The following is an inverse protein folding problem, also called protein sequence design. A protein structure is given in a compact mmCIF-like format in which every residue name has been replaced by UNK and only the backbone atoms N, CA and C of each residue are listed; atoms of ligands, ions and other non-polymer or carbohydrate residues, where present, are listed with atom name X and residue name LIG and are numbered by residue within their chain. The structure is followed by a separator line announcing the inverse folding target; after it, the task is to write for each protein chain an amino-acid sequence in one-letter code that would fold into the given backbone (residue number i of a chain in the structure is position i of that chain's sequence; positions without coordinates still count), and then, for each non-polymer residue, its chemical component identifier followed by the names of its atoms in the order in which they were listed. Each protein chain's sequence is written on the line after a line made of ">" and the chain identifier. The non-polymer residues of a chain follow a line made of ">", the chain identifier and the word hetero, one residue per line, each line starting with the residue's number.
data_IF_591351437650
#
_entry.id   IF_591351437650
#
_cell.length_a   1.000
_cell.length_b   1.000
_cell.length_c   1.000
_cell.angle_alpha   90.00
_cell.angle_beta   90.00
_cell.angle_gamma   90.00
#
_symmetry.space_group_name_H-M   'P 1'
#
loop_
_entity.id
_entity.type
_entity.pdbx_description
1 polymer ?
#
# COMPACT_ATOMS: atom_id res chain seq x y z
N UNK A 1 43.21 14.29 38.50
CA UNK A 1 44.22 12.95 37.70
C UNK A 1 43.66 11.82 37.90
N UNK A 2 43.19 10.97 37.63
CA UNK A 2 42.74 10.42 36.00
C UNK A 2 41.94 9.73 36.19
N UNK A 3 40.48 9.84 35.18
CA UNK A 3 39.82 8.93 34.89
C UNK A 3 40.32 7.45 34.53
N UNK A 4 39.29 6.27 34.99
CA UNK A 4 39.37 5.05 33.98
C UNK A 4 38.45 5.37 32.98
N UNK A 5 38.93 4.79 31.84
CA UNK A 5 38.42 4.97 30.68
C UNK A 5 37.22 3.97 30.76
N UNK A 6 35.86 3.39 30.50
CA UNK A 6 35.35 3.04 30.21
C UNK A 6 35.63 2.14 28.78
N UNK A 7 36.28 1.20 28.22
CA UNK A 7 36.38 0.57 26.93
C UNK A 7 34.98 -0.32 27.30
N UNK A 8 34.06 0.63 25.71
CA UNK A 8 32.91 -0.22 25.07
C UNK A 8 33.36 -1.44 24.27
N UNK A 9 33.11 -2.21 23.88
CA UNK A 9 32.78 -3.13 22.84
C UNK A 9 33.48 -2.35 21.71
N UNK A 10 33.79 -2.17 20.79
CA UNK A 10 33.57 -1.49 19.16
C UNK A 10 32.55 -2.65 18.49
N UNK A 11 31.56 -1.92 18.02
CA UNK A 11 30.66 -2.68 16.98
C UNK A 11 31.31 -2.70 15.56
N UNK A 12 32.49 -3.33 15.41
CA UNK A 12 33.45 -3.53 14.36
C UNK A 12 33.21 -5.48 14.07
N UNK A 13 32.72 -5.90 14.29
CA UNK A 13 32.48 -7.18 14.76
C UNK A 13 31.23 -8.13 13.98
N UNK A 14 30.46 -7.79 12.70
CA UNK A 14 30.35 -8.63 12.42
C UNK A 14 29.58 -8.42 10.77
N UNK A 15 30.92 -7.89 9.96
CA UNK A 15 30.48 -7.60 8.32
C UNK A 15 30.23 -9.37 7.49
N UNK A 16 28.61 -9.15 7.38
CA UNK A 16 28.86 -10.19 6.45
C UNK A 16 27.78 -9.70 5.19
N UNK A 17 28.61 -10.14 3.89
CA UNK A 17 28.50 -9.43 2.70
C UNK A 17 27.66 -9.93 1.83
N UNK A 18 26.68 -8.70 1.60
CA UNK A 18 25.56 -9.09 1.03
C UNK A 18 25.85 -8.88 -0.33
N UNK A 19 25.58 -9.99 -1.82
CA UNK A 19 25.79 -9.45 -2.45
C UNK A 19 24.12 -10.03 -3.07
N UNK A 20 23.63 -8.77 -4.02
CA UNK A 20 22.46 -8.62 -4.60
C UNK A 20 22.59 -8.67 -6.52
N UNK A 21 22.05 -9.29 -7.07
CA UNK A 21 21.65 -9.38 -8.56
C UNK A 21 20.03 -9.15 -8.55
N UNK A 22 19.62 -8.18 -9.28
CA UNK A 22 18.35 -7.95 -9.53
C UNK A 22 17.91 -7.99 -11.01
N UNK A 23 17.19 -8.97 -10.63
CA UNK A 23 16.73 -9.75 -12.16
C UNK A 23 15.39 -9.11 -12.37
N UNK A 24 14.75 -8.68 -13.28
CA UNK A 24 12.93 -8.12 -13.73
C UNK A 24 13.04 -8.87 -14.69
N UNK A 25 11.59 -9.26 -14.58
CA UNK A 25 11.06 -10.44 -15.72
C UNK A 25 9.60 -10.09 -15.63
N UNK A 26 8.98 -10.34 -16.75
CA UNK A 26 7.46 -10.81 -17.35
C UNK A 26 6.85 -11.95 -17.17
N UNK A 27 5.58 -12.16 -16.44
CA UNK A 27 4.81 -13.70 -16.89
C UNK A 27 3.87 -13.16 -18.34
N UNK A 28 3.60 -13.70 -19.17
CA UNK A 28 2.86 -14.22 -20.24
C UNK A 28 1.84 -15.38 -19.70
N UNK A 29 0.54 -15.35 -19.58
CA UNK A 29 -0.98 -15.97 -19.08
C UNK A 29 -0.90 -16.68 -20.84
N UNK A 30 -0.74 -17.67 -20.65
CA UNK A 30 -1.00 -19.03 -21.83
C UNK A 30 -2.23 -20.01 -21.36
N UNK A 31 -3.58 -19.30 -21.51
CA UNK A 31 -4.85 -20.01 -21.31
C UNK A 31 -5.17 -21.06 -22.45
N UNK A 32 -4.60 -22.28 -22.37
CA UNK A 32 -4.95 -23.47 -22.77
C UNK A 32 -6.03 -24.45 -22.40
N UNK A 33 -7.41 -23.79 -23.11
CA UNK A 33 -8.82 -24.61 -23.59
C UNK A 33 -8.60 -24.34 -25.20
N UNK A 34 -8.57 -25.48 -25.46
CA UNK A 34 -9.11 -26.13 -26.55
C UNK A 34 -8.72 -27.74 -27.44
N UNK A 35 -9.24 -28.76 -26.99
CA UNK A 35 -9.88 -29.76 -27.96
C UNK A 35 -9.53 -30.64 -28.88
N UNK A 36 -9.63 -32.04 -29.04
CA UNK A 36 -9.18 -32.68 -29.95
C UNK A 36 -9.38 -32.56 -31.00
N UNK A 37 -8.02 -33.53 -31.65
CA UNK A 37 -8.20 -33.88 -32.93
C UNK A 37 -7.45 -33.43 -33.91
N UNK A 38 -6.68 -34.78 -34.42
CA UNK A 38 -6.12 -34.25 -35.93
C UNK A 38 -5.40 -33.50 -36.69
N UNK A 39 -3.69 -33.87 -36.55
CA UNK A 39 -3.33 -34.28 -38.41
C UNK A 39 -1.87 -34.50 -37.89
N UNK A 40 -1.20 -35.39 -38.34
CA UNK A 40 -0.20 -36.20 -38.28
C UNK A 40 1.05 -35.18 -39.48
N UNK A 41 1.69 -34.20 -39.20
CA UNK A 41 3.20 -34.29 -40.37
C UNK A 41 3.88 -33.73 -40.41
N UNK A 42 4.13 -33.34 -38.75
CA UNK A 42 5.80 -32.47 -38.92
C UNK A 42 6.05 -32.21 -37.19
N UNK A 43 7.08 -32.41 -36.52
CA UNK A 43 7.58 -32.53 -35.33
C UNK A 43 7.20 -30.51 -35.03
N UNK A 44 6.31 -30.12 -33.93
CA UNK A 44 6.72 -29.13 -33.77
C UNK A 44 7.59 -29.15 -32.96
N UNK A 45 9.18 -28.47 -33.29
CA UNK A 45 9.90 -28.44 -32.14
C UNK A 45 9.31 -27.08 -31.59
N UNK A 46 8.98 -27.71 -30.10
CA UNK A 46 8.60 -26.25 -29.22
C UNK A 46 9.38 -26.19 -28.82
N UNK A 47 9.46 -24.84 -29.22
CA UNK A 47 10.18 -23.82 -28.59
C UNK A 47 9.14 -23.28 -27.38
N UNK A 48 9.61 -24.03 -26.13
CA UNK A 48 9.06 -23.61 -25.18
C UNK A 48 9.81 -22.42 -25.07
N UNK A 49 8.65 -21.75 -24.51
CA UNK A 49 8.93 -19.77 -24.88
C UNK A 49 9.48 -19.80 -22.84
N UNK A 50 11.20 -19.73 -23.39
CA UNK A 50 11.85 -19.09 -21.93
C UNK A 50 11.25 -17.81 -21.65
N UNK A 51 10.88 -17.88 -20.39
CA UNK A 51 10.30 -16.52 -19.51
C UNK A 51 11.54 -15.15 -20.05
N UNK A 52 10.91 -14.27 -20.81
CA UNK A 52 12.59 -13.37 -21.19
C UNK A 52 12.76 -12.45 -20.26
N UNK A 53 14.19 -12.58 -19.78
CA UNK A 53 14.54 -11.70 -18.58
C UNK A 53 14.78 -10.21 -19.22
N UNK A 54 14.33 -9.20 -18.62
CA UNK A 54 13.79 -7.87 -19.11
C UNK A 54 14.94 -7.27 -19.28
N UNK A 55 16.00 -6.94 -17.46
CA UNK A 55 17.02 -6.53 -17.45
C UNK A 55 17.66 -7.61 -16.28
N UNK A 56 19.01 -7.44 -15.99
CA UNK A 56 19.59 -8.17 -15.52
C UNK A 56 21.03 -6.95 -14.93
N UNK A 57 21.42 -6.78 -13.52
CA UNK A 57 22.53 -6.17 -13.17
C UNK A 57 23.11 -6.58 -12.22
N UNK A 58 24.29 -6.55 -11.93
CA UNK A 58 25.36 -7.38 -11.40
C UNK A 58 26.30 -6.39 -10.35
N UNK A 59 26.70 -6.59 -9.38
CA UNK A 59 27.19 -5.70 -8.64
C UNK A 59 28.69 -5.77 -7.92
N UNK A 60 28.79 -7.34 -7.86
CA UNK A 60 30.13 -7.73 -7.52
C UNK A 60 30.42 -8.75 -8.11
N UNK A 61 29.75 -9.93 -8.58
CA UNK A 61 30.06 -11.01 -8.82
C UNK A 61 28.86 -11.11 -10.22
N UNK A 62 29.43 -12.18 -11.22
CA UNK A 62 28.50 -12.46 -12.29
C UNK A 62 28.34 -13.86 -11.74
N UNK A 63 27.00 -13.59 -11.67
CA UNK A 63 26.51 -14.82 -11.06
C UNK A 63 25.47 -15.60 -12.08
N UNK A 64 25.60 -16.96 -12.42
CA UNK A 64 24.94 -17.45 -13.43
C UNK A 64 23.84 -17.93 -13.56
N UNK A 65 23.07 -17.37 -15.04
CA UNK A 65 21.50 -17.16 -15.26
C UNK A 65 21.10 -18.89 -14.85
N UNK A 66 21.52 -19.90 -14.39
CA UNK A 66 21.07 -21.17 -14.44
C UNK A 66 20.39 -21.28 -12.65
N UNK A 67 20.89 -20.10 -11.86
CA UNK A 67 20.16 -20.43 -10.82
C UNK A 67 18.69 -19.14 -10.76
N UNK A 68 18.24 -18.96 -11.55
CA UNK A 68 16.70 -18.26 -11.80
C UNK A 68 16.17 -19.63 -12.20
N UNK A 69 16.56 -20.83 -12.56
CA UNK A 69 15.74 -22.18 -12.88
C UNK A 69 14.82 -22.48 -11.38
N UNK A 70 15.80 -22.47 -10.19
CA UNK A 70 15.32 -22.59 -8.94
C UNK A 70 13.75 -21.84 -9.10
N UNK A 71 13.88 -20.58 -9.25
CA UNK A 71 12.91 -19.65 -9.11
C UNK A 71 11.60 -19.75 -9.85
N UNK A 72 12.24 -20.44 -11.37
CA UNK A 72 11.43 -20.79 -12.40
C UNK A 72 10.56 -22.07 -12.07
N UNK A 73 11.35 -22.97 -11.44
CA UNK A 73 10.78 -24.13 -11.29
C UNK A 73 9.31 -24.24 -10.04
N UNK A 74 10.05 -23.03 -8.80
CA UNK A 74 8.94 -22.44 -7.52
C UNK A 74 7.37 -22.10 -8.66
N UNK A 75 7.99 -20.96 -9.07
CA UNK A 75 6.16 -20.34 -10.29
C UNK A 75 5.81 -21.37 -10.81
N UNK A 76 6.30 -22.56 -11.22
CA UNK A 76 5.76 -23.65 -12.24
C UNK A 76 4.55 -24.27 -11.17
N UNK A 77 5.10 -24.50 -9.75
CA UNK A 77 4.78 -24.85 -8.83
C UNK A 77 3.18 -24.61 -8.33
N UNK A 78 3.56 -22.81 -8.22
CA UNK A 78 2.53 -21.72 -7.41
C UNK A 78 1.13 -21.77 -8.54
N UNK A 79 -0.01 -21.82 -7.85
CA UNK A 79 -1.16 -21.82 -8.50
C UNK A 79 -1.47 -20.13 -8.94
N UNK A 80 -1.21 -19.35 -8.39
CA UNK A 80 -1.19 -17.83 -8.41
C UNK A 80 0.16 -17.13 -7.99
N UNK A 81 0.31 -16.32 -9.08
CA UNK A 81 1.95 -15.59 -9.20
C UNK A 81 2.05 -14.84 -7.59
N UNK A 82 1.11 -14.55 -6.52
CA UNK A 82 1.50 -14.31 -5.58
C UNK A 82 1.46 -15.53 -4.56
N UNK A 83 1.28 -16.65 -4.77
CA UNK A 83 1.53 -17.65 -4.05
C UNK A 83 3.19 -18.33 -3.97
N UNK A 84 4.17 -18.07 -4.78
CA UNK A 84 5.33 -18.15 -5.18
C UNK A 84 5.91 -17.46 -4.04
N UNK A 85 6.68 -18.67 -3.24
CA UNK A 85 7.69 -18.00 -1.63
C UNK A 85 8.60 -17.08 -2.06
N UNK A 86 8.27 -16.02 -1.08
CA UNK A 86 8.89 -14.52 -1.68
C UNK A 86 10.55 -15.18 -1.44
N UNK A 87 11.32 -15.91 -0.30
CA UNK A 87 12.30 -16.57 -0.68
C UNK A 87 12.68 -18.25 -1.01
N UNK A 88 13.51 -18.35 -1.57
CA UNK A 88 13.81 -19.81 -2.23
C UNK A 88 15.28 -20.11 -1.80
N UNK A 89 15.58 -20.70 -0.96
CA UNK A 89 16.90 -20.98 -0.67
C UNK A 89 17.70 -22.27 -1.77
N UNK A 90 18.73 -21.93 -2.28
CA UNK A 90 19.65 -23.02 -2.99
C UNK A 90 20.45 -23.57 -2.26
N UNK A 91 21.47 -23.86 -2.55
CA UNK A 91 22.39 -24.65 -2.20
C UNK A 91 23.77 -23.90 -1.99
N UNK A 92 23.94 -22.64 -2.96
CA UNK A 92 25.07 -21.39 -2.70
C UNK A 92 24.08 -20.28 -2.43
N UNK A 93 23.15 -20.16 -2.52
CA UNK A 93 22.78 -18.75 -3.00
C UNK A 93 21.31 -18.75 -2.33
N UNK A 94 20.62 -17.41 -1.74
CA UNK A 94 19.58 -17.07 -1.71
C UNK A 94 18.47 -16.36 -2.46
N UNK A 95 17.36 -16.49 -3.14
CA UNK A 95 16.55 -16.37 -4.11
C UNK A 95 15.48 -15.28 -3.76
N UNK A 96 15.11 -14.21 -2.94
CA UNK A 96 14.35 -13.49 -2.75
C UNK A 96 13.67 -12.43 -3.68
N UNK A 97 12.44 -12.45 -4.01
CA UNK A 97 11.67 -11.90 -4.53
C UNK A 97 10.75 -11.38 -4.53
N UNK A 98 9.93 -10.14 -5.24
CA UNK A 98 8.59 -9.58 -4.96
C UNK A 98 7.89 -9.19 -6.48
N UNK A 99 6.92 -9.21 -6.28
CA UNK A 99 5.87 -9.41 -7.48
C UNK A 99 4.98 -7.91 -7.42
N UNK A 100 5.16 -7.58 -8.54
CA UNK A 100 4.24 -6.23 -8.74
C UNK A 100 4.00 -5.93 -10.21
N UNK A 101 2.80 -5.34 -10.21
CA UNK A 101 2.39 -5.46 -11.93
C UNK A 101 2.90 -6.48 -12.92
N UNK A 102 2.36 -7.75 -12.59
CA UNK A 102 3.07 -8.91 -13.15
C UNK A 102 4.63 -8.83 -14.09
N UNK A 103 4.53 -8.13 -12.88
CA UNK A 103 6.71 -8.22 -12.81
C UNK A 103 7.28 -8.84 -11.77
N UNK A 104 8.41 -9.45 -11.60
CA UNK A 104 9.21 -10.04 -10.86
C UNK A 104 9.92 -9.39 -10.51
N UNK A 105 10.54 -8.62 -8.95
CA UNK A 105 12.19 -8.53 -9.14
C UNK A 105 12.82 -9.13 -7.77
N UNK A 106 13.87 -9.86 -8.79
CA UNK A 106 14.18 -11.22 -7.68
C UNK A 106 15.88 -10.35 -7.83
N UNK A 107 15.90 -10.73 -6.36
CA UNK A 107 17.15 -10.36 -5.74
C UNK A 107 18.40 -12.14 -5.43
N UNK A 108 19.19 -11.94 -5.96
CA UNK A 108 20.25 -13.14 -5.23
C UNK A 108 20.96 -12.27 -4.71
N UNK A 109 21.09 -13.18 -3.36
CA UNK A 109 22.80 -12.95 -2.34
C UNK A 109 23.29 -14.56 -2.37
N UNK A 110 24.44 -14.94 -1.99
CA UNK A 110 25.16 -15.84 -1.34
C UNK A 110 25.52 -15.95 -0.09
N UNK A 111 25.30 -14.48 1.09
CA UNK A 111 25.80 -14.73 2.04
C UNK A 111 24.16 -14.46 2.51
N UNK A 112 24.02 -15.24 3.96
CA UNK A 112 22.81 -15.17 4.67
C UNK A 112 23.00 -13.33 4.93
N UNK A 113 21.71 -12.98 4.86
CA UNK A 113 21.12 -11.56 4.96
C UNK A 113 19.61 -11.99 5.55
N UNK A 114 19.90 -10.33 6.17
CA UNK A 114 18.29 -10.40 6.44
C UNK A 114 16.82 -9.90 5.36
N UNK A 115 16.45 -11.00 5.40
CA UNK A 115 15.31 -11.08 4.05
C UNK A 115 14.06 -9.66 3.66
N UNK A 116 13.86 -9.29 4.98
CA UNK A 116 13.24 -8.32 5.17
C UNK A 116 13.59 -6.89 4.71
N UNK A 117 15.53 -6.86 4.99
CA UNK A 117 15.92 -5.79 4.24
C UNK A 117 16.46 -5.38 2.80
N UNK A 118 16.07 -6.82 2.14
CA UNK A 118 16.39 -7.11 0.85
C UNK A 118 14.55 -6.93 0.30
N UNK A 119 13.48 -7.00 0.67
CA UNK A 119 12.03 -6.97 0.52
C UNK A 119 12.10 -5.95 0.45
N UNK A 120 12.23 -4.72 1.78
CA UNK A 120 11.77 -3.40 1.80
C UNK A 120 12.72 -2.83 0.60
N UNK A 121 13.63 -3.02 0.11
CA UNK A 121 14.58 -2.40 -0.94
C UNK A 121 14.32 -2.82 -2.24
N UNK A 122 13.76 -3.94 -2.44
CA UNK A 122 13.06 -4.42 -3.62
C UNK A 122 11.94 -3.79 -3.94
N UNK A 123 10.83 -3.02 -3.15
CA UNK A 123 9.58 -2.57 -2.57
C UNK A 123 10.17 -0.69 -2.92
N UNK A 124 11.03 -1.01 -2.37
CA UNK A 124 11.70 0.77 -2.65
C UNK A 124 12.39 1.22 -4.14
N UNK A 125 12.86 0.10 -4.77
CA UNK A 125 13.10 0.21 -6.43
C UNK A 125 11.97 0.39 -7.23
N UNK A 126 10.68 -0.26 -6.33
CA UNK A 126 9.28 -0.39 -7.37
C UNK A 126 8.88 0.83 -7.27
N UNK A 127 8.87 1.41 -6.05
CA UNK A 127 7.87 2.77 -5.87
C UNK A 127 8.77 3.81 -6.37
N UNK A 128 10.33 4.31 -6.50
CA UNK A 128 11.08 5.08 -7.35
C UNK A 128 10.86 4.45 -8.49
N UNK A 129 10.66 3.61 -9.35
CA UNK A 129 10.34 3.62 -10.74
C UNK A 129 9.47 4.12 -10.84
N UNK A 130 7.56 3.46 -9.91
CA UNK A 130 6.51 3.87 -10.50
C UNK A 130 7.12 5.91 -10.93
N UNK A 131 7.76 6.41 -10.06
CA UNK A 131 7.31 7.83 -9.49
C UNK A 131 8.20 8.18 -10.79
N UNK A 132 9.26 7.86 -10.83
CA UNK A 132 10.29 8.42 -12.42
C UNK A 132 9.53 8.41 -13.23
N UNK A 133 8.65 6.86 -13.95
CA UNK A 133 8.08 6.43 -15.00
C UNK A 133 6.72 6.47 -15.24
N UNK A 134 6.23 6.94 -14.08
CA UNK A 134 4.67 6.87 -14.14
C UNK A 134 3.88 5.67 -13.71
N UNK A 135 4.45 4.64 -14.31
CA UNK A 135 4.27 3.12 -14.05
C UNK A 135 5.52 2.34 -13.90
N UNK A 136 4.93 1.43 -12.93
CA UNK A 136 6.23 0.19 -13.25
C UNK A 136 5.57 -1.17 -14.19
N UNK A 137 6.12 -0.93 -15.15
CA UNK A 137 5.58 -1.99 -16.79
C UNK A 137 6.83 -2.29 -17.63
N UNK A 138 6.89 -3.62 -17.91
CA UNK A 138 7.71 -4.00 -18.85
C UNK A 138 8.27 -2.62 -20.22
N UNK A 139 7.29 -2.34 -20.41
CA UNK A 139 7.70 -0.87 -21.36
C UNK A 139 8.22 -0.08 -20.94
N UNK A 140 7.89 0.58 -19.55
CA UNK A 140 8.57 1.58 -18.84
C UNK A 140 10.20 1.09 -19.00
N UNK A 141 10.14 0.18 -18.36
CA UNK A 141 11.52 -0.29 -17.92
C UNK A 141 12.61 -0.83 -19.00
N UNK A 142 11.90 -1.38 -20.22
CA UNK A 142 12.57 -0.99 -21.52
C UNK A 142 13.15 0.19 -21.67
N UNK A 143 11.94 0.86 -22.52
CA UNK A 143 12.65 1.99 -22.87
C UNK A 143 13.27 3.23 -21.99
N UNK A 144 13.18 2.99 -21.02
CA UNK A 144 14.01 3.78 -19.75
C UNK A 144 15.32 3.05 -19.17
N UNK A 145 16.02 2.47 -20.13
CA UNK A 145 17.06 1.06 -19.73
C UNK A 145 18.46 1.29 -18.83
N UNK A 146 18.32 2.77 -19.52
CA UNK A 146 19.79 3.71 -19.56
C UNK A 146 19.41 4.09 -17.96
N UNK A 147 18.19 4.94 -17.62
CA UNK A 147 18.38 5.65 -16.16
C UNK A 147 17.67 4.34 -15.27
N UNK A 148 17.18 3.01 -15.14
CA UNK A 148 17.13 2.05 -14.78
C UNK A 148 18.58 1.73 -14.06
N UNK A 149 19.24 1.69 -15.34
CA UNK A 149 21.07 1.16 -14.87
C UNK A 149 20.87 2.21 -13.49
N UNK A 150 21.07 3.43 -13.95
CA UNK A 150 22.00 5.00 -13.60
C UNK A 150 21.12 4.54 -12.02
N UNK A 151 20.22 4.46 -11.78
CA UNK A 151 19.59 4.68 -10.54
C UNK A 151 19.48 3.68 -9.62
N UNK A 152 19.96 2.10 -10.15
CA UNK A 152 20.11 1.02 -9.55
C UNK A 152 21.61 1.28 -9.08
N UNK A 153 22.50 2.35 -9.54
CA UNK A 153 23.80 2.44 -8.95
C UNK A 153 23.78 3.34 -8.20
N UNK A 154 23.14 4.25 -8.17
CA UNK A 154 23.09 5.33 -7.43
C UNK A 154 21.93 4.63 -5.84
N UNK A 155 21.45 3.81 -5.83
CA UNK A 155 20.68 3.37 -4.82
C UNK A 155 21.00 1.82 -4.32
N UNK A 156 22.25 1.73 -4.91
CA UNK A 156 23.16 0.13 -3.93
C UNK A 156 24.65 0.25 -4.72
N UNK A 157 25.47 0.13 -3.81
CA UNK A 157 26.47 0.13 -3.26
C UNK A 157 27.36 -1.30 -3.31
N UNK A 158 27.62 -1.75 -3.53
CA UNK A 158 28.76 -3.20 -3.29
C UNK A 158 27.54 -3.99 -3.25
N UNK A 159 26.14 -3.73 -3.09
CA UNK A 159 24.99 -4.94 -2.43
C UNK A 159 24.86 -4.25 -1.07
N UNK A 160 25.18 -3.14 -0.56
CA UNK A 160 24.34 -2.36 0.27
C UNK A 160 23.17 -1.10 -0.35
N UNK A 161 21.94 -0.95 0.49
CA UNK A 161 21.27 0.20 -0.16
C UNK A 161 22.28 1.39 0.64
N UNK A 162 22.73 2.64 -0.38
CA UNK A 162 23.07 3.92 -0.01
C UNK A 162 21.91 4.91 -0.24
N UNK A 163 21.82 5.53 -1.31
CA UNK A 163 20.62 6.92 -1.82
C UNK A 163 19.58 6.31 -2.38
N UNK A 164 18.58 5.74 -1.00
CA UNK A 164 17.08 5.40 -1.39
C UNK A 164 15.93 6.50 -1.22
N UNK A 165 16.74 7.72 -0.78
CA UNK A 165 15.22 8.72 -1.06
C UNK A 165 15.12 9.32 -2.52
N UNK A 166 13.82 9.41 -2.89
CA UNK A 166 13.50 9.79 -4.10
C UNK A 166 14.07 11.35 -4.11
N UNK A 167 13.61 12.19 -3.37
CA UNK A 167 14.46 13.68 -3.35
C UNK A 167 15.92 13.61 -3.64
N UNK A 168 16.46 12.85 -3.18
CA UNK A 168 18.00 12.72 -3.36
C UNK A 168 18.21 12.16 -4.79
N UNK A 169 17.57 10.99 -5.00
CA UNK A 169 18.41 10.78 -6.64
C UNK A 169 17.59 11.08 -7.60
N UNK A 170 16.43 12.21 -7.38
CA UNK A 170 15.71 12.96 -8.32
C UNK A 170 17.10 14.65 -8.59
N UNK A 171 17.40 14.65 -7.69
CA UNK A 171 18.79 15.77 -7.94
C UNK A 171 20.09 14.82 -8.94
N UNK A 172 19.98 13.58 -8.30
CA UNK A 172 21.48 13.16 -8.81
C UNK A 172 21.06 12.60 -10.30
N UNK A 173 19.92 12.13 -10.46
CA UNK A 173 19.44 11.94 -12.05
C UNK A 173 17.96 12.44 -12.30
N UNK A 174 18.14 13.38 -13.16
CA UNK A 174 16.53 14.14 -13.65
C UNK A 174 15.85 13.51 -13.97
N UNK A 175 14.30 13.15 -13.48
CA UNK A 175 13.51 12.75 -14.06
C UNK A 175 12.97 13.17 -15.61
N UNK A 176 12.77 12.45 -16.31
CA UNK A 176 12.82 12.58 -18.24
C UNK A 176 11.26 13.70 -18.09
N UNK A 177 10.24 13.78 -16.99
CA UNK A 177 9.38 14.29 -16.99
C UNK A 177 10.12 15.95 -17.02
N UNK A 178 10.95 15.84 -16.18
CA UNK A 178 11.09 17.39 -15.73
C UNK A 178 11.96 18.02 -17.13
N UNK A 179 12.23 17.85 -18.15
CA UNK A 179 12.94 18.32 -19.21
C UNK A 179 11.80 18.89 -20.06
N UNK A 180 10.08 18.61 -20.02
CA UNK A 180 9.40 19.25 -20.41
C UNK A 180 9.25 20.92 -20.50
N UNK A 181 9.59 21.17 -18.77
CA UNK A 181 9.57 22.38 -18.15
C UNK A 181 10.50 23.35 -18.52
N UNK A 182 12.13 22.58 -18.97
CA UNK A 182 13.11 23.50 -19.60
C UNK A 182 13.34 23.27 -20.68
N UNK A 183 12.72 23.00 -22.05
CA UNK A 183 13.22 23.32 -22.82
C UNK A 183 13.36 23.97 -24.02
N UNK A 184 13.73 25.30 -23.21
CA UNK A 184 13.73 26.44 -23.67
C UNK A 184 15.32 27.34 -23.52
N UNK A 185 16.26 26.41 -22.73
CA UNK A 185 17.72 26.42 -22.65
C UNK A 185 18.89 25.87 -23.14
N UNK A 186 19.10 25.96 -24.60
CA UNK A 186 20.10 25.12 -24.95
C UNK A 186 21.47 24.88 -24.28
N UNK A 187 22.03 23.81 -24.04
CA UNK A 187 23.28 23.03 -23.92
C UNK A 187 23.42 21.98 -23.54
N UNK A 188 24.56 21.05 -24.31
CA UNK A 188 24.54 19.76 -24.17
C UNK A 188 24.86 19.43 -22.97
N UNK A 189 24.46 18.57 -22.09
CA UNK A 189 25.12 18.15 -20.87
C UNK A 189 24.42 17.28 -20.19
N UNK A 190 25.15 16.11 -19.70
CA UNK A 190 24.66 15.00 -19.49
C UNK A 190 23.46 14.89 -18.55
N UNK A 191 22.82 13.70 -18.47
CA UNK A 191 21.53 13.71 -17.45
C UNK A 191 22.51 13.29 -16.07
N UNK A 192 23.25 13.55 -15.92
CA UNK A 192 23.85 13.41 -14.45
C UNK A 192 24.57 14.67 -13.74
N UNK A 193 24.09 15.13 -13.06
CA UNK A 193 24.17 16.50 -12.27
C UNK A 193 25.92 16.37 -11.96
N UNK A 194 26.87 17.26 -12.69
CA UNK A 194 28.51 17.23 -12.10
C UNK A 194 28.48 17.57 -10.69
N UNK A 195 27.18 18.59 -9.85
CA UNK A 195 27.64 18.89 -8.25
C UNK A 195 26.78 17.94 -7.49
N UNK A 196 27.78 17.45 -6.09
CA UNK A 196 26.87 16.71 -5.50
C UNK A 196 26.12 17.08 -4.62
N UNK A 197 24.86 16.31 -4.78
CA UNK A 197 23.70 16.85 -4.05
C UNK A 197 24.04 17.58 -2.36
N UNK A 198 23.57 18.48 -1.98
CA UNK A 198 23.79 19.21 -0.23
C UNK A 198 23.24 18.21 0.68
N UNK A 199 21.58 17.68 0.16
CA UNK A 199 21.48 16.43 0.81
C UNK A 199 22.39 15.26 1.31
N UNK A 200 23.17 14.44 0.78
CA UNK A 200 23.87 13.68 0.18
C UNK A 200 25.10 14.02 1.76
N UNK A 201 24.93 15.28 2.45
CA UNK A 201 26.58 15.47 3.64
C UNK A 201 25.66 16.12 4.95
N UNK A 202 24.50 16.42 4.22
CA UNK A 202 23.05 16.85 4.92
C UNK A 202 22.41 15.36 6.25
N UNK A 203 22.30 15.48 7.38
CA UNK A 203 21.42 14.70 8.39
C UNK A 203 20.23 14.59 7.98
N UNK A 204 19.41 15.35 6.72
CA UNK A 204 18.15 15.65 6.60
C UNK A 204 18.51 15.11 4.63
N UNK A 205 18.30 13.40 4.41
CA UNK A 205 18.60 13.41 3.10
C UNK A 205 17.14 13.86 2.19
N UNK A 206 16.08 13.55 2.78
CA UNK A 206 14.53 13.08 2.54
C UNK A 206 14.56 15.42 1.39
N UNK A 207 15.09 16.33 2.07
CA UNK A 207 14.76 17.31 1.77
C UNK A 207 15.94 18.62 1.37
N UNK A 208 15.47 18.83 0.02
CA UNK A 208 16.60 20.06 -0.69
C UNK A 208 16.12 21.22 -0.19
N UNK A 209 17.34 21.86 0.25
CA UNK A 209 17.72 23.16 1.01
C UNK A 209 17.34 24.67 0.60
N UNK A 210 16.95 24.47 -1.10
CA UNK A 210 16.63 25.42 -2.06
C UNK A 210 15.02 25.77 -2.59
N UNK A 211 14.27 24.56 -1.67
CA UNK A 211 12.88 24.76 -2.14
C UNK A 211 12.07 25.88 -1.78
N UNK A 212 11.51 26.43 -3.26
CA UNK A 212 10.67 27.60 -3.06
C UNK A 212 9.56 27.91 -3.79
N UNK A 213 8.50 28.18 -3.33
CA UNK A 213 7.11 28.25 -3.35
C UNK A 213 6.47 29.58 -3.18
N UNK A 214 5.61 30.07 -4.36
CA UNK A 214 5.09 31.34 -4.85
C UNK A 214 3.83 31.70 -3.24
N UNK A 215 3.44 30.21 -2.94
CA UNK A 215 2.14 30.14 -1.88
C UNK A 215 2.92 29.04 -1.08
N UNK A 216 2.99 28.93 0.52
CA UNK A 216 3.74 28.38 1.22
C UNK A 216 2.66 27.64 1.94
N UNK A 217 2.12 26.19 1.99
CA UNK A 217 1.13 25.14 2.30
C UNK A 217 1.31 23.91 2.95
N UNK A 218 0.87 23.60 3.88
CA UNK A 218 0.70 22.02 4.17
C UNK A 218 -0.20 22.05 4.71
N UNK A 219 -1.03 20.50 3.89
CA UNK A 219 -2.26 19.64 4.42
C UNK A 219 -1.58 18.48 4.93
N UNK A 220 -2.64 18.03 5.87
CA UNK A 220 -2.22 16.42 6.26
C UNK A 220 -3.67 16.00 6.39
N UNK A 221 -3.89 15.20 6.01
CA UNK A 221 -5.14 14.12 5.69
C UNK A 221 -5.03 12.86 6.31
N UNK A 222 -5.76 13.16 8.07
CA UNK A 222 -6.00 11.76 8.63
C UNK A 222 -6.85 11.00 8.03
N UNK A 223 -6.82 9.84 7.69
CA UNK A 223 -7.61 8.65 7.25
C UNK A 223 -7.58 7.60 8.13
N UNK A 224 -8.14 7.24 8.78
CA UNK A 224 -8.69 5.51 9.56
C UNK A 224 -9.74 4.92 9.03
N UNK A 225 -9.13 3.62 8.79
CA UNK A 225 -10.00 2.08 8.19
C UNK A 225 -10.39 1.59 9.40
N UNK A 226 -11.73 1.53 9.63
CA UNK A 226 -11.69 0.74 10.58
C UNK A 226 -12.37 -1.07 9.96
N UNK A 227 -11.51 -1.80 10.69
CA UNK A 227 -11.87 -3.45 10.59
C UNK A 227 -13.01 -3.82 11.68
N UNK A 228 -13.98 -4.17 11.70
CA UNK A 228 -14.99 -4.54 12.41
C UNK A 228 -15.44 -6.05 12.22
N UNK A 229 -15.74 -6.92 13.10
CA UNK A 229 -16.79 -8.12 12.94
C UNK A 229 -18.33 -7.55 14.23
N UNK A 230 -19.13 -7.34 13.48
CA UNK A 230 -20.55 -7.22 14.23
C UNK A 230 -20.97 -8.58 14.22
N UNK A 231 -21.69 -8.80 15.45
CA UNK A 231 -22.58 -10.15 15.78
C UNK A 231 -23.95 -9.66 15.29
N UNK A 232 -24.43 -11.29 14.87
CA UNK A 232 -26.02 -11.13 14.57
C UNK A 232 -27.23 -10.26 15.71
N UNK A 233 -26.72 -10.09 16.42
CA UNK A 233 -27.51 -9.04 17.32
C UNK A 233 -26.90 -7.68 17.31
N UNK A 234 -26.10 -7.34 16.81
CA UNK A 234 -26.08 -5.94 16.30
C UNK A 234 -24.50 -5.40 17.35
N UNK A 235 -23.86 -6.31 18.31
CA UNK A 235 -22.63 -6.21 19.24
C UNK A 235 -21.14 -6.15 18.42
N UNK A 236 -20.19 -5.37 19.07
CA UNK A 236 -19.76 -5.69 18.11
C UNK A 236 -17.93 -6.92 18.93
N UNK A 237 -18.01 -7.80 17.99
CA UNK A 237 -17.51 -9.01 18.10
C UNK A 237 -15.81 -8.67 18.60
N UNK A 238 -15.20 -7.70 17.40
CA UNK A 238 -13.80 -7.17 17.02
C UNK A 238 -14.51 -5.36 16.56
N UNK A 239 -12.96 -4.84 16.94
CA UNK A 239 -13.07 -3.62 16.24
C UNK A 239 -11.29 -3.22 16.43
N UNK A 240 -11.07 -2.47 14.84
CA UNK A 240 -9.33 -2.13 15.46
C UNK A 240 -9.39 -0.70 13.97
N UNK A 241 -8.55 0.18 14.27
CA UNK A 241 -8.29 1.04 13.70
C UNK A 241 -7.32 0.85 12.99
N UNK A 242 -6.90 1.06 11.91
CA UNK A 242 -5.92 1.22 10.78
C UNK A 242 -5.84 2.36 10.19
N UNK A 243 -5.14 3.36 10.65
CA UNK A 243 -4.90 4.56 10.35
C UNK A 243 -3.37 5.32 9.77
N UNK A 244 -3.21 6.76 9.11
CA UNK A 244 -2.34 7.07 8.65
C UNK A 244 -2.50 8.66 8.50
N UNK A 245 -1.72 9.32 8.81
CA UNK A 245 -1.39 10.85 8.05
C UNK A 245 -0.68 11.05 6.75
N UNK A 246 -1.21 11.29 5.73
CA UNK A 246 -0.79 11.94 4.64
C UNK A 246 -0.68 13.42 4.30
N UNK A 247 0.37 13.49 4.07
CA UNK A 247 0.82 15.32 4.15
C UNK A 247 0.89 15.47 2.83
N UNK A 248 0.60 16.81 1.84
CA UNK A 248 1.06 17.61 0.98
C UNK A 248 2.01 19.03 1.49
N UNK A 249 3.56 18.62 1.88
CA UNK A 249 4.24 19.77 2.06
C UNK A 249 4.75 20.56 1.33
N UNK A 250 4.34 22.13 0.58
CA UNK A 250 4.38 22.87 -0.29
C UNK A 250 5.63 24.16 0.15
N UNK A 251 6.27 23.97 0.92
CA UNK A 251 6.85 25.20 1.78
C UNK A 251 8.60 25.28 1.19
N UNK A 252 8.77 26.60 1.26
CA UNK A 252 10.23 26.90 1.19
C UNK A 252 11.34 27.24 1.88
N UNK A 253 12.22 26.32 1.51
CA UNK A 253 13.81 26.59 2.77
C UNK A 253 13.68 25.25 3.67
N UNK A 254 14.11 25.08 4.77
CA UNK A 254 14.24 24.12 5.57
C UNK A 254 13.52 24.42 6.71
N UNK A 255 11.68 24.08 6.36
CA UNK A 255 10.80 24.45 7.67
C UNK A 255 11.57 23.17 8.66
N UNK A 256 11.53 23.07 9.68
CA UNK A 256 11.19 22.84 11.12
C UNK A 256 9.57 22.51 11.71
N UNK A 257 8.89 21.58 11.41
CA UNK A 257 8.00 21.36 11.82
C UNK A 257 7.10 20.45 12.79
N UNK A 258 6.68 21.59 14.14
CA UNK A 258 5.97 20.78 15.40
C UNK A 258 4.47 20.75 15.18
N UNK A 259 3.99 19.32 15.45
CA UNK A 259 2.76 18.83 15.40
C UNK A 259 2.42 17.99 17.18
N UNK A 260 1.45 18.58 17.00
CA UNK A 260 0.58 17.75 18.47
C UNK A 260 -0.74 17.47 18.63
N UNK A 261 -0.87 15.94 19.30
CA UNK A 261 -1.95 15.49 18.53
C UNK A 261 -2.91 15.73 19.82
N UNK A 262 -3.92 15.32 19.98
CA UNK A 262 -5.24 15.21 20.74
C UNK A 262 -4.98 13.93 21.57
N UNK A 263 -4.68 13.00 22.45
CA UNK A 263 -5.20 11.95 22.63
C UNK A 263 -3.53 10.56 22.39
N UNK A 264 -2.44 11.23 22.30
CA UNK A 264 -1.30 10.64 21.49
C UNK A 264 -1.28 9.27 22.17
N UNK A 265 -1.98 9.02 22.95
CA UNK A 265 -1.68 7.17 23.77
C UNK A 265 -2.87 6.66 23.19
N UNK A 266 -3.73 6.70 22.22
CA UNK A 266 -4.30 6.13 21.62
C UNK A 266 -3.87 5.18 20.97
N UNK A 267 -2.63 5.86 19.79
CA UNK A 267 -1.99 5.01 19.37
C UNK A 267 -0.93 3.82 19.77
N UNK A 268 -1.19 2.64 19.54
CA UNK A 268 -0.69 1.43 20.31
C UNK A 268 0.45 1.22 19.24
N UNK A 269 0.65 1.11 18.47
CA UNK A 269 1.58 0.98 16.82
C UNK A 269 1.75 1.75 16.21
N UNK A 270 3.12 2.82 16.12
CA UNK A 270 3.45 3.68 15.25
C UNK A 270 4.46 3.64 14.39
N UNK A 271 4.36 3.98 13.31
CA UNK A 271 5.37 3.93 11.95
C UNK A 271 5.58 5.03 11.62
N UNK A 272 6.42 5.64 11.82
CA UNK A 272 6.84 6.91 11.14
C UNK A 272 7.79 6.87 10.24
N UNK A 273 8.00 8.08 9.24
CA UNK A 273 8.46 8.41 8.10
C UNK A 273 9.85 8.80 8.75
N UNK A 274 11.11 8.83 8.35
CA UNK A 274 12.35 8.94 8.83
C UNK A 274 12.40 10.50 9.34
N UNK A 275 11.72 10.95 8.88
CA UNK A 275 12.08 12.87 8.68
C UNK A 275 10.93 13.09 10.35
N UNK A 276 10.49 12.10 11.06
CA UNK A 276 10.04 12.74 12.47
C UNK A 276 11.72 11.79 13.42
N UNK A 277 11.61 13.03 14.45
CA UNK A 277 12.76 13.32 15.41
C UNK A 277 12.14 11.47 16.28
N UNK A 278 12.59 10.99 16.35
CA UNK A 278 11.98 9.80 17.37
C UNK A 278 11.36 9.78 18.64
N UNK A 279 13.10 10.40 18.74
CA UNK A 279 13.67 10.80 20.47
C UNK A 279 12.28 11.55 20.77
N UNK A 280 11.91 12.37 20.58
CA UNK A 280 11.48 13.90 20.78
C UNK A 280 9.72 13.12 20.80
N UNK A 281 9.28 12.19 19.90
CA UNK A 281 7.88 11.45 19.93
C UNK A 281 7.74 10.42 21.25
N UNK A 282 9.51 9.65 21.55
CA UNK A 282 9.22 8.98 22.96
C UNK A 282 8.90 9.65 24.19
N UNK A 283 9.71 11.20 23.76
CA UNK A 283 9.79 11.66 25.63
C UNK A 283 8.74 12.37 25.54
N UNK A 284 7.98 13.22 24.21
CA UNK A 284 6.69 14.58 24.98
C UNK A 284 5.69 13.95 24.23
N UNK A 285 5.85 12.75 23.02
CA UNK A 285 4.50 12.64 22.31
C UNK A 285 4.08 13.71 21.42
N UNK A 286 5.06 14.50 21.04
CA UNK A 286 4.89 15.31 20.56
C UNK A 286 5.98 15.44 18.75
N UNK A 287 5.16 15.25 17.56
CA UNK A 287 5.77 15.22 16.29
C UNK A 287 6.78 16.24 15.95
N UNK A 288 7.80 16.29 15.53
CA UNK A 288 9.00 17.28 15.40
C UNK A 288 9.79 16.60 14.01
N UNK A 289 9.43 17.49 13.03
CA UNK A 289 10.27 16.81 11.95
C UNK A 289 10.29 17.77 10.50
N UNK A 290 11.32 17.82 9.57
CA UNK A 290 11.79 18.61 8.72
C UNK A 290 10.79 18.16 6.99
N UNK A 291 9.67 18.00 6.98
CA UNK A 291 9.04 17.53 5.96
C UNK A 291 9.80 17.45 4.78
N UNK A 292 9.62 15.97 3.74
CA UNK A 292 10.02 15.81 2.56
C UNK A 292 9.13 17.01 1.38
N UNK A 293 9.35 17.15 0.46
CA UNK A 293 8.55 18.49 -0.45
C UNK A 293 7.66 17.66 -1.06
N UNK A 294 6.34 18.51 -0.89
CA UNK A 294 4.99 17.32 -1.70
C UNK A 294 4.93 16.56 -0.79
N UNK A 295 4.02 15.04 -1.80
CA UNK A 295 3.30 14.40 -1.01
C UNK A 295 4.19 13.45 0.02
N UNK A 296 3.66 12.94 0.75
CA UNK A 296 4.25 12.21 1.60
C UNK A 296 3.90 11.12 2.95
N UNK A 297 3.61 10.39 2.79
CA UNK A 297 2.95 8.91 4.65
C UNK A 297 3.96 9.76 5.62
N UNK A 298 3.33 10.72 6.26
CA UNK A 298 4.31 11.44 7.60
C UNK A 298 3.93 9.99 8.85
N UNK A 299 3.09 9.47 8.96
CA UNK A 299 3.00 8.32 10.20
C UNK A 299 1.54 7.30 9.65
N UNK A 300 2.06 5.81 10.18
CA UNK A 300 0.96 5.33 10.07
C UNK A 300 0.67 5.12 11.79
N UNK A 301 -0.53 4.38 12.13
CA UNK A 301 -0.95 3.97 13.37
C UNK A 301 -2.50 2.71 13.47
N UNK A 302 -1.69 2.50 14.28
CA UNK A 302 -2.68 1.20 14.96
C UNK A 302 -4.00 1.63 16.18
N UNK A 303 -5.05 1.29 16.14
CA UNK A 303 -5.23 1.40 17.14
C UNK A 303 -6.37 0.03 17.80
N UNK A 304 -5.61 -0.66 18.76
CA UNK A 304 -6.27 -2.54 18.84
C UNK A 304 -7.29 -2.32 19.75
N UNK A 305 -7.75 -3.56 19.80
CA UNK A 305 -9.20 -3.79 20.19
C UNK A 305 -9.76 -3.49 21.74
N UNK A 306 -8.41 -3.17 22.42
CA UNK A 306 -8.31 -2.69 23.82
C UNK A 306 -9.17 -1.69 24.16
N UNK A 307 -8.53 -0.69 22.63
CA UNK A 307 -9.81 0.77 22.94
C UNK A 307 -10.87 -0.02 22.27
N UNK A 308 -12.28 0.95 23.22
CA UNK A 308 -13.50 0.71 22.56
C UNK A 308 -13.83 1.48 21.30
N UNK A 309 -13.63 1.05 20.19
CA UNK A 309 -13.86 1.67 18.94
C UNK A 309 -15.76 1.73 19.03
N UNK A 310 -15.91 3.42 18.58
CA UNK A 310 -17.60 3.70 18.43
C UNK A 310 -18.00 3.29 17.04
N UNK A 311 -18.29 2.55 16.65
CA UNK A 311 -18.72 1.64 15.57
C UNK A 311 -19.40 3.29 14.94
N UNK A 312 -20.02 3.17 14.04
CA UNK A 312 -20.57 4.42 13.32
C UNK A 312 -21.54 3.86 12.58
N UNK A 313 -21.60 2.68 12.04
CA UNK A 313 -22.81 1.88 11.22
C UNK A 313 -23.49 1.03 11.82
N UNK A 314 -24.66 0.81 11.93
CA UNK A 314 -25.71 -0.63 12.13
C UNK A 314 -26.45 -0.79 10.62
N UNK A 315 -26.17 -2.22 10.91
CA UNK A 315 -26.87 -3.00 9.76
C UNK A 315 -28.10 -4.08 10.74
N UNK A 316 -29.48 -3.71 10.33
CA UNK A 316 -30.38 -4.65 10.76
C UNK A 316 -30.48 -5.85 9.61
N UNK A 317 -30.96 -6.31 10.18
CA UNK A 317 -30.93 -7.66 8.48
C UNK A 317 -32.32 -8.60 9.25
N UNK A 318 -32.83 -9.59 8.78
CA UNK A 318 -33.42 -10.28 9.14
C UNK A 318 -33.83 -11.24 7.40
N UNK A 319 -32.76 -12.39 7.69
CA UNK A 319 -32.37 -13.35 6.12
C UNK A 319 -32.94 -14.68 6.74
N UNK A 320 -33.90 -15.07 5.66
CA UNK A 320 -34.28 -16.74 6.23
C UNK A 320 -34.37 -17.89 4.84
N UNK A 321 -33.12 -18.26 4.67
CA UNK A 321 -33.49 -18.92 3.71
C UNK A 321 -34.17 -20.20 4.22
N UNK A 322 -35.67 -20.74 2.94
CA UNK A 322 -36.51 -21.71 3.03
C UNK A 322 -36.03 -22.83 1.96
N UNK A 323 -35.59 -24.12 2.16
CA UNK A 323 -35.51 -25.47 1.19
C UNK A 323 -36.84 -25.52 0.66
N UNK A 324 -36.88 -25.26 -0.77
CA UNK A 324 -38.58 -25.48 -1.12
C UNK A 324 -39.50 -24.50 -2.03
N UNK A 325 -39.14 -23.35 -0.63
CA UNK A 325 -40.00 -22.04 -1.11
C UNK A 325 -38.83 -20.71 -1.41
N UNK A 326 -39.96 -19.70 -1.60
CA UNK A 326 -38.85 -18.17 -1.65
C UNK A 326 -38.39 -18.05 0.03
N UNK A 327 -36.94 -17.80 -0.30
CA UNK A 327 -36.52 -17.22 0.91
C UNK A 327 -37.13 -15.99 0.94
N UNK A 328 -36.47 -15.22 2.48
CA UNK A 328 -36.93 -13.55 2.47
C UNK A 328 -35.93 -12.90 2.90
N UNK A 329 -35.43 -11.48 2.11
CA UNK A 329 -34.54 -11.00 3.19
C UNK A 329 -34.80 -9.45 3.20
N UNK A 330 -34.29 -9.36 4.23
CA UNK A 330 -34.68 -7.70 4.83
C UNK A 330 -33.22 -6.98 5.47
N UNK A 331 -32.64 -5.74 4.79
CA UNK A 331 -31.76 -5.40 5.18
C UNK A 331 -32.20 -4.22 5.48
N UNK A 332 -31.79 -3.35 6.53
CA UNK A 332 -32.04 -2.13 6.79
C UNK A 332 -30.62 -1.19 7.26
N UNK A 333 -29.80 -0.21 6.59
CA UNK A 333 -28.91 0.47 6.92
C UNK A 333 -28.74 1.86 7.45
N UNK A 334 -28.06 1.79 8.49
CA UNK A 334 -28.16 3.50 8.89
C UNK A 334 -26.92 3.86 9.79
N UNK A 335 -26.62 4.81 9.62
CA UNK A 335 -25.69 5.76 11.00
C UNK A 335 -25.82 5.62 12.40
N UNK A 336 -25.23 5.20 13.28
CA UNK A 336 -25.86 5.39 14.67
C UNK A 336 -25.75 6.34 15.06
N UNK A 337 -27.00 6.48 15.81
CA UNK A 337 -27.10 8.06 15.91
C UNK A 337 -26.17 8.65 17.10
N UNK A 338 -25.86 8.16 17.93
CA UNK A 338 -24.46 8.62 18.55
C UNK A 338 -23.49 9.92 17.76
N UNK A 339 -23.63 9.22 17.02
CA UNK A 339 -22.49 9.71 15.34
C UNK A 339 -22.82 11.23 14.82
N UNK A 340 -24.15 11.45 14.39
CA UNK A 340 -24.35 12.52 14.04
C UNK A 340 -23.87 13.17 12.42
N UNK A 341 -22.98 12.18 12.08
CA UNK A 341 -22.52 12.10 10.62
C UNK A 341 -23.36 11.88 9.61
N UNK A 342 -22.67 11.70 8.69
CA UNK A 342 -23.51 11.38 6.81
C UNK A 342 -22.73 10.35 6.86
N UNK A 343 -23.34 9.26 6.01
CA UNK A 343 -22.37 8.29 5.44
C UNK A 343 -22.69 8.90 4.21
N UNK A 344 -21.26 8.25 3.28
CA UNK A 344 -20.99 8.60 1.95
C UNK A 344 -20.68 7.30 1.28
N UNK A 345 -20.61 6.84 -0.04
CA UNK A 345 -20.26 6.22 -0.44
C UNK A 345 -20.40 4.36 0.05
N UNK A 346 -21.90 4.76 0.62
CA UNK A 346 -21.97 3.22 1.25
C UNK A 346 -22.72 1.95 0.56
N UNK A 347 -22.28 0.75 0.11
CA UNK A 347 -22.34 -0.43 -0.47
C UNK A 347 -22.18 -1.50 0.18
N UNK A 348 -23.24 -2.07 0.06
CA UNK A 348 -23.42 -3.17 0.99
C UNK A 348 -23.42 -4.50 0.06
N UNK A 349 -22.03 -5.68 0.65
CA UNK A 349 -22.67 -6.55 -0.28
C UNK A 349 -22.25 -7.81 0.50
N UNK A 350 -23.05 -8.89 -0.05
CA UNK A 350 -23.25 -10.16 -0.02
C UNK A 350 -22.82 -11.22 -0.84
N UNK A 351 -22.35 -12.30 -0.67
CA UNK A 351 -21.74 -13.31 -1.33
C UNK A 351 -22.89 -14.59 -1.25
N UNK A 352 -24.04 -14.67 -2.24
CA UNK A 352 -24.85 -15.43 -2.11
C UNK A 352 -24.14 -17.07 -2.21
N UNK A 353 -25.08 -17.57 -1.12
CA UNK A 353 -24.63 -19.52 -1.38
C UNK A 353 -25.08 -20.00 -3.26
N UNK A 354 -24.36 -21.18 -3.07
CA UNK A 354 -24.30 -21.55 -4.69
C UNK A 354 -25.68 -22.11 -4.99
N UNK A 355 -26.78 -22.52 -4.10
CA UNK A 355 -27.90 -22.61 -3.80
C UNK A 355 -29.05 -21.59 -4.32
N UNK A 356 -28.61 -20.30 -4.21
CA UNK A 356 -29.47 -18.97 -4.53
C UNK A 356 -29.28 -18.61 -6.05
N UNK A 357 -30.61 -19.10 -7.20
CA UNK A 357 -30.86 -18.87 -8.51
C UNK A 357 -30.89 -17.40 -8.53
N UNK A 358 -31.56 -16.65 -7.88
CA UNK A 358 -32.33 -15.54 -8.14
C UNK A 358 -32.77 -14.55 -6.80
N UNK A 359 -32.51 -13.25 -7.06
CA UNK A 359 -33.18 -12.15 -6.43
C UNK A 359 -33.87 -11.63 -6.36
N UNK A 360 -34.84 -11.47 -6.11
CA UNK A 360 -36.10 -10.26 -6.67
C UNK A 360 -36.33 -9.42 -5.73
N UNK A 361 -35.59 -8.03 -5.13
CA UNK A 361 -35.51 -7.24 -4.52
C UNK A 361 -35.71 -6.07 -4.79
N UNK A 362 -36.44 -5.21 -3.56
CA UNK A 362 -36.72 -3.57 -3.96
C UNK A 362 -36.03 -3.13 -2.64
N UNK A 363 -35.22 -2.28 -3.11
CA UNK A 363 -34.96 -1.17 -2.43
C UNK A 363 -35.17 0.12 -2.59
N UNK A 364 -35.45 1.13 -0.97
CA UNK A 364 -35.88 2.71 -1.39
C UNK A 364 -35.15 2.99 -1.21
N UNK A 365 -33.88 3.01 -0.94
CA UNK A 365 -32.94 4.10 -2.23
C UNK A 365 -32.09 3.32 -2.45
N UNK A 366 -30.94 3.88 -3.23
CA UNK A 366 -29.87 3.38 -4.15
C UNK A 366 -30.07 2.13 -5.40
N UNK A 367 -29.74 1.75 -5.87
CA UNK A 367 -29.69 0.48 -6.42
C UNK A 367 -29.10 -0.86 -6.08
N UNK A 368 -29.84 -1.94 -6.45
CA UNK A 368 -29.37 -3.44 -5.79
C UNK A 368 -29.45 -3.97 -7.21
N UNK A 369 -28.18 -4.93 -7.08
CA UNK A 369 -27.87 -5.92 -8.78
C UNK A 369 -28.02 -6.85 -7.80
N UNK A 370 -27.95 -8.07 -8.53
CA UNK A 370 -27.10 -9.51 -7.95
C UNK A 370 -26.90 -10.32 -9.09
N UNK A 371 -25.58 -10.46 -9.12
CA UNK A 371 -25.02 -11.13 -10.66
C UNK A 371 -25.19 -12.82 -10.21
N UNK A 372 -26.17 -13.77 -10.97
CA UNK A 372 -26.07 -15.27 -10.89
C UNK A 372 -24.95 -16.17 -10.93
N UNK A 373 -23.61 -15.67 -11.58
CA UNK A 373 -22.67 -16.06 -11.76
C UNK A 373 -21.60 -16.04 -10.68
N UNK A 374 -21.37 -14.76 -10.14
CA UNK A 374 -20.25 -14.94 -9.09
C UNK A 374 -21.05 -15.13 -7.86
N UNK A 375 -22.67 -14.77 -8.13
CA UNK A 375 -23.95 -15.07 -6.58
C UNK A 375 -23.13 -13.89 -5.83
N UNK A 376 -22.39 -12.75 -5.79
CA UNK A 376 -22.85 -11.40 -5.44
C UNK A 376 -24.00 -10.49 -5.51
N UNK A 377 -24.62 -10.17 -4.24
CA UNK A 377 -25.23 -9.39 -4.07
C UNK A 377 -25.14 -8.32 -3.96
N UNK A 378 -25.01 -6.96 -4.19
CA UNK A 378 -24.65 -5.60 -4.08
C UNK A 378 -25.49 -4.71 -4.09
N UNK A 379 -26.19 -3.75 -3.38
CA UNK A 379 -26.68 -2.73 -3.16
C UNK A 379 -25.87 -1.81 -2.71
N UNK A 380 -26.10 -0.62 -4.08
CA UNK A 380 -25.26 0.62 -3.68
C UNK A 380 -26.11 1.86 -3.62
N UNK A 381 -26.19 2.12 -2.11
CA UNK A 381 -27.30 3.02 -1.40
C UNK A 381 -26.87 4.56 -1.70
N UNK A 382 -25.23 4.81 -1.78
CA UNK A 382 -24.84 6.30 -1.96
C UNK A 382 -24.51 7.05 -0.80
N UNK A 383 -25.52 8.07 -0.28
CA UNK A 383 -25.55 9.06 0.53
C UNK A 383 -26.58 8.78 1.65
N UNK A 384 -26.22 8.55 2.61
CA UNK A 384 -27.17 7.70 4.17
C UNK A 384 -27.34 9.08 4.92
N UNK A 385 -28.21 10.26 5.08
CA UNK A 385 -28.91 11.22 5.87
C UNK A 385 -29.40 10.20 7.17
N UNK A 386 -29.29 11.39 7.95
CA UNK A 386 -29.89 11.50 9.22
C UNK A 386 -31.36 11.14 9.23
N UNK A 387 -32.14 10.53 10.00
CA UNK A 387 -33.22 10.14 10.39
C UNK A 387 -34.05 9.19 9.06
N UNK A 388 -34.22 8.74 7.80
CA UNK A 388 -34.35 8.21 7.03
C UNK A 388 -33.59 6.73 6.46
N UNK A 389 -33.42 5.51 7.27
CA UNK A 389 -32.28 4.72 7.26
C UNK A 389 -32.82 3.86 5.30
N UNK A 390 -32.27 3.54 4.52
CA UNK A 390 -32.29 2.89 3.84
C UNK A 390 -32.73 1.66 3.67
N UNK A 391 -33.85 0.73 2.95
CA UNK A 391 -34.16 -0.65 3.31
C UNK A 391 -34.03 -1.43 2.19
N UNK A 392 -33.33 -2.50 2.30
CA UNK A 392 -33.68 -3.66 0.84
C UNK A 392 -34.80 -4.57 1.20
N UNK A 393 -35.85 -5.10 0.74
CA UNK A 393 -36.57 -5.83 0.87
C UNK A 393 -36.97 -6.89 -0.20
N UNK A 394 -37.04 -8.37 -0.04
CA UNK A 394 -37.35 -8.70 -1.37
C UNK A 394 -37.24 -10.78 -0.76
N UNK A 395 -37.61 -10.88 -2.04
CA UNK A 395 -37.68 -12.60 -2.09
C UNK A 395 -36.61 -13.73 -2.88
N UNK A 396 -35.68 -14.27 -2.18
CA UNK A 396 -34.68 -15.03 -2.56
C UNK A 396 -35.41 -16.29 -3.21
N UNK A 397 -34.47 -16.88 -4.75
CA UNK A 397 -35.11 -18.08 -4.66
C UNK A 397 -34.14 -19.00 -4.27
N UNK A 398 -34.64 -20.33 -3.40
CA UNK A 398 -33.59 -21.34 -3.22
C UNK A 398 -33.41 -22.73 -3.65
N UNK A 399 -32.80 -23.35 -4.40
CA UNK A 399 -32.81 -24.30 -4.48
C UNK A 399 -32.14 -25.40 -3.88
N UNK A 400 -32.65 -26.92 -4.48
CA UNK A 400 -32.50 -28.07 -2.89
C UNK A 400 -32.79 -28.11 -2.04
N UNK A 401 -32.63 -29.00 -1.03
CA UNK A 401 -32.92 -29.32 -0.24
C UNK A 401 -32.27 -29.33 1.59
N UNK A 402 -31.04 -28.58 1.56
CA UNK A 402 -30.07 -28.45 2.38
C UNK A 402 -30.47 -27.34 2.97
N UNK A 403 -30.15 -27.38 4.30
CA UNK A 403 -30.36 -25.84 5.17
C UNK A 403 -29.04 -25.33 4.93
N UNK A 404 -29.37 -24.14 4.79
CA UNK A 404 -28.44 -22.97 4.15
C UNK A 404 -28.42 -21.78 4.90
N UNK A 405 -27.39 -21.75 5.35
CA UNK A 405 -26.99 -21.15 6.28
C UNK A 405 -26.77 -19.12 5.73
N UNK A 406 -27.40 -17.91 6.48
CA UNK A 406 -26.85 -16.54 5.69
C UNK A 406 -25.73 -16.42 5.69
N UNK A 407 -24.73 -15.96 4.61
CA UNK A 407 -23.29 -15.30 4.85
C UNK A 407 -23.25 -13.91 5.10
N UNK A 408 -22.15 -14.00 5.70
CA UNK A 408 -22.06 -12.40 6.44
C UNK A 408 -22.38 -11.63 5.16
N UNK A 409 -22.38 -10.25 5.60
CA UNK A 409 -22.57 -9.28 5.29
C UNK A 409 -21.22 -8.44 4.98
N UNK A 410 -20.72 -7.50 4.16
CA UNK A 410 -19.79 -7.25 4.20
C UNK A 410 -20.48 -5.23 3.65
N UNK A 411 -19.93 -4.06 4.56
CA UNK A 411 -19.95 -2.71 4.11
C UNK A 411 -19.20 -1.97 3.69
N UNK A 412 -19.32 -1.32 2.74
CA UNK A 412 -18.54 -0.27 2.81
C UNK A 412 -19.20 1.08 2.94
N UNK A 413 -18.22 2.14 3.41
CA UNK A 413 -18.46 3.86 3.84
C UNK A 413 -17.30 4.46 3.89
N UNK A 414 -17.81 5.67 3.60
CA UNK A 414 -17.25 6.70 4.15
C UNK A 414 -17.84 8.04 4.61
N UNK A 415 -16.70 8.39 5.67
CA UNK A 415 -17.33 9.79 6.84
C UNK A 415 -16.21 10.50 6.48
N UNK A 416 -16.95 12.08 5.89
CA UNK A 416 -16.21 12.79 6.45
C UNK A 416 -15.86 13.53 7.24
N UNK A 417 -14.94 14.33 7.66
CA UNK A 417 -14.74 15.14 8.72
C UNK A 417 -15.27 14.60 9.86
N UNK A 418 -14.38 13.41 9.96
CA UNK A 418 -14.02 12.57 11.41
C UNK A 418 -12.88 11.74 11.26
N UNK A 419 -12.43 11.40 12.58
CA UNK A 419 -11.70 10.06 12.44
C UNK A 419 -12.47 9.49 14.22
N UNK A 420 -13.02 8.56 14.12
CA UNK A 420 -13.62 7.69 14.81
C UNK A 420 -12.57 7.26 16.01
N UNK A 421 -11.24 7.72 16.00
CA UNK A 421 -10.45 6.71 17.45
C UNK A 421 -10.75 8.43 18.17
N UNK A 422 -10.98 9.81 17.72
CA UNK A 422 -11.23 10.72 18.25
C UNK A 422 -9.55 11.46 18.14
N UNK A 423 -8.85 10.97 17.41
CA UNK A 423 -7.49 11.65 17.19
C UNK A 423 -7.72 13.02 16.50
N UNK A 424 -6.89 14.16 16.99
CA UNK A 424 -7.11 15.07 16.43
C UNK A 424 -5.67 15.96 16.52
N UNK A 425 -5.03 16.68 15.43
CA UNK A 425 -4.42 18.08 14.94
C UNK A 425 -4.65 18.56 16.26
N UNK A 426 -3.87 18.74 17.73
CA UNK A 426 -4.15 20.28 18.18
C UNK A 426 -3.09 21.54 17.72
N UNK A 427 -2.31 21.32 17.76
CA UNK A 427 -1.39 22.47 16.99
C UNK A 427 -0.20 22.07 15.75
N UNK A 428 0.02 22.91 14.88
CA UNK A 428 1.01 22.91 14.00
C UNK A 428 2.14 24.18 14.01
N UNK A 429 3.04 23.70 14.38
CA UNK A 429 3.83 25.14 14.39
C UNK A 429 5.01 24.68 13.49
N UNK A 430 5.78 25.96 12.81
CA UNK A 430 6.71 25.87 11.96
C UNK A 430 8.04 27.25 12.67
N UNK A 431 9.29 26.45 12.32
CA UNK A 431 10.12 27.10 12.84
C UNK A 431 11.09 27.42 11.31
N UNK A 432 12.57 27.86 12.05
CA UNK A 432 13.52 28.14 10.76
C UNK A 432 12.87 28.62 9.54
N UNK A 433 11.61 29.21 9.35
CA UNK A 433 11.48 30.15 8.57
C UNK A 433 10.51 31.36 8.51
N UNK A 434 10.23 32.39 7.66
CA UNK A 434 10.28 33.87 8.69
C UNK A 434 8.70 33.87 8.10
N UNK A 435 7.87 33.15 7.13
CA UNK A 435 6.89 33.06 6.43
C UNK A 435 5.87 32.40 7.01
N UNK A 436 4.63 32.50 6.95
CA UNK A 436 3.16 32.08 7.68
C UNK A 436 2.64 31.33 6.60
N UNK A 437 2.83 29.55 6.71
CA UNK A 437 1.58 28.73 5.97
C UNK A 437 0.69 28.87 6.07
N UNK A 438 0.01 28.32 4.88
CA UNK A 438 -1.46 27.96 5.12
C UNK A 438 -1.18 26.46 5.60
N UNK A 439 -2.28 26.27 6.55
CA UNK A 439 -1.79 25.00 7.33
C UNK A 439 -3.52 24.19 7.53
N UNK A 440 -3.39 23.18 6.20
CA UNK A 440 -5.05 22.59 6.27
C UNK A 440 -4.91 20.77 6.94
N UNK A 441 -6.18 20.73 7.54
CA UNK A 441 -6.05 19.46 8.11
C UNK A 441 -7.43 18.86 7.97
N UNK A 442 -7.68 17.22 7.18
CA UNK A 442 -8.76 16.99 6.46
C UNK A 442 -8.90 15.74 7.55
N UNK A 443 -10.07 14.84 7.64
CA UNK A 443 -10.73 13.67 8.64
C UNK A 443 -11.04 12.84 7.37
N UNK A 444 -10.41 11.48 7.70
CA UNK A 444 -11.73 10.67 6.95
C UNK A 444 -11.35 8.98 7.36
N UNK A 445 -12.82 8.72 7.78
CA UNK A 445 -12.89 7.21 8.21
C UNK A 445 -13.28 6.48 7.17
N UNK A 446 -13.14 5.40 6.60
CA UNK A 446 -13.95 4.68 5.71
C UNK A 446 -13.52 3.25 6.03
N UNK A 447 -14.10 2.10 5.78
CA UNK A 447 -14.71 1.23 6.18
C UNK A 447 -13.09 0.37 5.40
N UNK A 448 -12.76 -0.16 6.78
CA UNK A 448 -11.69 -1.52 6.39
C UNK A 448 -12.46 -2.59 5.54
N UNK A 449 -12.25 -3.87 6.67
CA UNK A 449 -12.86 -5.11 6.90
C UNK A 449 -13.64 -4.59 7.75
N UNK A 450 -14.81 -4.46 7.54
CA UNK A 450 -16.25 -4.24 8.30
C UNK A 450 -17.19 -5.31 7.58
N UNK A 451 -17.62 -6.43 8.74
CA UNK A 451 -18.54 -7.34 8.40
C UNK A 451 -19.68 -7.84 9.70
N UNK A 452 -20.69 -7.91 8.83
CA UNK A 452 -21.73 -8.15 9.90
C UNK A 452 -22.36 -9.67 9.85
N UNK A 453 -22.17 -10.58 10.75
CA UNK A 453 -22.69 -11.88 10.72
C UNK A 453 -24.08 -11.91 10.82
N UNK A 454 -24.72 -12.95 10.09
CA UNK A 454 -25.73 -13.01 9.94
C UNK A 454 -26.89 -14.11 10.23
#
# INVERSE_FOLDING_TARGET
>A
MEQPENQQPSLAFMWTFLQIRIVIWRIDYCRQDLDRGWCSKMKPLCFLGRTDIILEKHWKSVIHRSICDYFFEAQKKAAYPEDVPPVISTPHHYLISVYHNHLYLLAVTVSETPPLMVIEFLHRVIATFAEYFEEFTDNAVKENCVMVFELLDEMLDNGFPLATELNVLQELIKPPNFLRTIANQVMGRTNVSEVLPTGQLSNIPWRRADVKYTNNEAYFDVVEEIDAIIDRQGATVFSEIQGYIDCCCKLSGMPDLTMSLINPRLLDDVSFHPCVRFKRWENERVLSFVPPDGNFRLLSYHIGSQNMVAIPVYVRHNISFKPGTAGRIELTVGPKQSMGKVLEDVIVEMTMPKSVQNCMLISSTGKCSFDPTTKLLQWNIGKIELGKPPTLKGTISVSGTANVEAPPITVYFKINQLAVSGLKVNRLDLYGEKYKPFKGVKYITKAGRFQVRT
#
